data_IF_957745619612
#
_entry.id   IF_957745619612
#
_cell.length_a   1.000
_cell.length_b   1.000
_cell.length_c   1.000
_cell.angle_alpha   90.00
_cell.angle_beta   90.00
_cell.angle_gamma   90.00
#
_symmetry.space_group_name_H-M   'P 1'
#
loop_
_entity.id
_entity.type
_entity.pdbx_description
1 polymer ?
#
# COMPACT_ATOMS: atom_id res chain seq x y z
N UNK A 1 7.50 3.48 6.21
CA UNK A 1 6.09 3.72 5.78
C UNK A 1 6.23 2.99 4.13
N UNK A 2 5.06 2.92 3.62
CA UNK A 2 4.77 2.85 2.27
C UNK A 2 4.44 3.42 1.33
N UNK A 3 5.57 4.92 1.09
CA UNK A 3 5.14 6.29 0.71
C UNK A 3 5.04 6.10 -0.87
N UNK A 4 5.70 4.98 -1.89
CA UNK A 4 5.36 4.70 -3.18
C UNK A 4 4.13 4.46 -2.97
N UNK A 5 3.33 3.15 -2.63
CA UNK A 5 1.83 2.75 -2.67
C UNK A 5 1.37 4.20 -2.11
N UNK A 6 1.51 5.02 -0.96
CA UNK A 6 0.03 6.24 -1.09
C UNK A 6 0.34 6.97 -1.81
N UNK A 7 1.90 7.82 -2.47
CA UNK A 7 2.00 8.50 -3.53
C UNK A 7 0.87 8.25 -5.17
N UNK A 8 1.37 6.47 -5.60
CA UNK A 8 0.74 6.13 -6.31
C UNK A 8 -1.27 6.52 -6.20
N UNK A 9 -1.23 6.26 -5.08
CA UNK A 9 -2.78 6.14 -4.84
C UNK A 9 -3.49 7.63 -5.29
N UNK A 10 -2.33 8.08 -4.61
CA UNK A 10 -2.83 10.21 -4.80
C UNK A 10 -2.93 9.92 -5.81
N UNK A 11 -1.75 9.77 -6.98
CA UNK A 11 -1.85 10.63 -8.23
C UNK A 11 -2.69 9.96 -9.14
N UNK A 12 -3.23 8.44 -8.58
CA UNK A 12 -4.57 8.14 -9.45
C UNK A 12 -5.66 8.33 -8.98
N UNK A 13 -5.93 9.17 -7.66
CA UNK A 13 -6.97 9.60 -7.40
C UNK A 13 -8.13 8.17 -6.74
N UNK A 14 -7.24 6.92 -6.41
CA UNK A 14 -8.08 6.40 -6.03
C UNK A 14 -8.59 6.31 -4.46
N UNK A 15 -9.76 5.64 -4.43
CA UNK A 15 -10.25 5.83 -2.76
C UNK A 15 -10.16 5.21 -1.94
N UNK A 16 -8.98 5.21 -1.05
CA UNK A 16 -8.81 4.27 -0.19
C UNK A 16 -9.85 3.11 0.44
N UNK A 17 -11.34 4.01 0.75
CA UNK A 17 -12.06 2.88 1.05
C UNK A 17 -12.56 1.91 -0.04
N UNK A 18 -12.06 1.90 -0.82
CA UNK A 18 -12.19 0.82 -2.76
C UNK A 18 -10.95 0.00 -2.50
N UNK A 19 -9.90 0.40 -1.98
CA UNK A 19 -8.93 -0.89 -2.26
C UNK A 19 -9.36 -1.61 -0.89
N UNK A 20 -9.52 -0.71 0.44
CA UNK A 20 -9.71 -1.63 1.74
C UNK A 20 -11.01 -2.69 1.54
N UNK A 21 -11.79 -2.37 1.07
CA UNK A 21 -12.83 -3.20 0.20
C UNK A 21 -12.28 -4.47 -0.22
N UNK A 22 -11.35 -3.92 -1.22
CA UNK A 22 -10.66 -5.23 -2.08
C UNK A 22 -9.99 -6.32 -1.51
N UNK A 23 -9.31 -5.85 -0.52
CA UNK A 23 -8.52 -6.40 0.28
C UNK A 23 -9.11 -7.30 1.82
N UNK A 24 -10.83 -7.09 1.85
CA UNK A 24 -11.70 -7.37 3.06
C UNK A 24 -10.78 -6.66 4.48
N UNK A 25 -10.55 -5.67 4.10
CA UNK A 25 -9.76 -4.88 5.55
C UNK A 25 -11.05 -3.12 5.92
N UNK A 26 -11.12 -2.92 6.63
CA UNK A 26 -11.29 -1.47 7.03
C UNK A 26 -10.42 0.00 6.56
N UNK A 27 -11.06 0.55 6.29
CA UNK A 27 -10.76 2.01 6.26
C UNK A 27 -9.06 1.62 7.51
N UNK A 28 -9.47 1.93 8.27
CA UNK A 28 -8.49 2.44 9.45
C UNK A 28 -7.17 0.62 9.15
N UNK A 29 -7.84 -0.06 9.08
CA UNK A 29 -6.79 -0.97 9.32
C UNK A 29 -5.89 -0.67 7.90
N UNK A 30 -6.39 -0.61 6.61
CA UNK A 30 -5.39 0.11 5.18
C UNK A 30 -4.50 1.06 5.72
N UNK A 31 -5.17 1.91 6.39
CA UNK A 31 -4.23 3.24 6.82
C UNK A 31 -3.05 3.02 7.74
N UNK A 32 -2.99 2.13 8.81
CA UNK A 32 -2.32 1.28 9.51
C UNK A 32 -1.18 0.43 9.06
N UNK A 33 -1.53 -0.18 7.83
CA UNK A 33 -1.24 -1.03 7.33
C UNK A 33 0.26 -0.26 5.99
N UNK A 34 -0.45 0.96 4.97
CA UNK A 34 0.43 2.04 4.32
C UNK A 34 0.97 2.97 5.19
N UNK A 35 0.56 2.84 6.48
CA UNK A 35 2.25 3.66 7.87
C UNK A 35 3.14 3.09 7.94
N UNK A 36 2.75 1.31 7.80
CA UNK A 36 3.99 0.82 7.69
C UNK A 36 3.35 0.18 9.26
N UNK A 37 2.62 0.20 10.43
CA UNK A 37 2.58 0.03 11.57
C UNK A 37 2.15 -1.43 11.25
N UNK A 38 1.29 -2.21 10.41
CA UNK A 38 1.26 -3.38 10.56
C UNK A 38 2.00 -3.89 9.00
N UNK A 39 2.65 -4.74 8.55
CA UNK A 39 2.70 -4.99 6.94
C UNK A 39 1.57 -5.70 6.40
N UNK A 40 1.88 -5.48 5.05
CA UNK A 40 0.29 -6.28 4.22
C UNK A 40 0.90 -7.87 4.19
N UNK A 41 0.33 -8.54 3.86
CA UNK A 41 0.14 -9.91 3.55
C UNK A 41 0.61 -10.14 2.23
N UNK A 42 1.15 -11.18 1.96
CA UNK A 42 1.20 -11.58 0.15
C UNK A 42 0.10 -11.65 -0.62
N UNK A 43 -0.59 -11.56 0.16
CA UNK A 43 -2.08 -12.23 -1.06
C UNK A 43 -2.79 -10.60 -1.18
N UNK A 44 -2.65 -9.90 -0.14
CA UNK A 44 -3.19 -8.76 -0.10
C UNK A 44 -2.46 -7.13 -0.52
N UNK A 45 -1.02 -7.83 -0.88
CA UNK A 45 0.03 -7.34 -1.93
C UNK A 45 -0.43 -7.03 -2.62
N UNK A 46 -0.67 -8.47 -3.61
CA UNK A 46 -1.13 -8.75 -4.88
C UNK A 46 -2.19 -8.17 -5.53
N UNK A 47 -3.32 -8.57 -4.25
CA UNK A 47 -4.48 -7.90 -4.86
C UNK A 47 -4.43 -6.68 -5.09
N UNK A 48 -4.09 -6.11 -4.69
CA UNK A 48 -3.84 -4.44 -4.43
C UNK A 48 -3.19 -3.98 -5.85
N UNK A 49 -1.57 -4.38 -5.66
CA UNK A 49 -1.10 -4.39 -7.00
C UNK A 49 -1.53 -4.38 -8.55
N UNK A 50 -2.33 -6.11 -8.82
CA UNK A 50 -2.76 -6.67 -9.90
C UNK A 50 -4.53 -5.62 -10.07
N UNK A 51 -4.89 -5.15 -9.31
CA UNK A 51 -6.39 -4.52 -9.82
C UNK A 51 -6.28 -2.88 -9.52
N UNK A 52 -5.30 -2.31 -9.22
CA UNK A 52 -4.70 -0.80 -8.96
C UNK A 52 -3.78 -0.03 -9.84
N UNK A 53 -2.39 -1.11 -9.12
CA UNK A 53 -1.83 -0.53 -9.72
C UNK A 53 -0.80 -1.63 -10.90
N UNK A 54 -1.09 -1.79 -11.75
CA UNK A 54 -0.27 -3.45 -12.57
C UNK A 54 0.69 -3.16 -13.63
N UNK A 55 0.77 -1.40 -13.68
CA UNK A 55 1.89 -0.86 -14.21
C UNK A 55 2.68 -1.10 -13.74
N UNK A 56 2.90 -0.65 -12.31
CA UNK A 56 4.06 -0.50 -11.30
C UNK A 56 4.51 -1.41 -10.99
N UNK A 57 6.32 -1.29 -10.54
CA UNK A 57 7.14 -2.63 -10.34
C UNK A 57 6.12 -3.14 -8.80
N UNK A 58 6.08 -4.20 -8.85
CA UNK A 58 5.50 -4.65 -7.39
C UNK A 58 6.15 -4.58 -5.65
N UNK A 59 7.65 -4.74 -6.25
CA UNK A 59 8.87 -4.36 -5.31
C UNK A 59 8.83 -2.68 -4.83
N UNK A 60 8.73 -2.08 -5.94
CA UNK A 60 8.64 -0.39 -5.74
C UNK A 60 7.54 0.05 -4.88
N UNK A 61 6.74 -0.44 -5.49
CA UNK A 61 5.44 -0.04 -4.63
C UNK A 61 4.85 -0.59 -3.60
N UNK A 62 5.79 -1.69 -3.17
CA UNK A 62 5.70 -2.13 -1.44
C UNK A 62 7.35 -2.08 -1.10
N UNK A 63 7.98 -1.21 -1.30
CA UNK A 63 9.20 -0.57 -0.64
C UNK A 63 8.76 0.34 0.33
N UNK A 64 9.36 -0.44 1.28
CA UNK A 64 9.38 0.07 2.95
C UNK A 64 10.22 1.74 2.63
N UNK A 65 10.12 2.70 3.34
CA UNK A 65 10.92 3.75 3.52
C UNK A 65 11.10 3.60 4.84
N UNK A 66 12.59 2.59 4.92
CA UNK A 66 13.26 2.56 6.21
C UNK A 66 13.64 4.21 6.73
N UNK A 67 13.01 4.50 7.79
CA UNK A 67 13.51 5.67 8.73
C UNK A 67 14.71 5.03 9.76
N UNK A 68 15.50 3.93 9.14
CA UNK A 68 16.82 3.68 10.09
C UNK A 68 17.84 3.73 8.96
N UNK A 69 18.27 4.74 8.56
CA UNK A 69 19.90 5.29 8.86
C UNK A 69 20.05 6.37 10.57
N UNK A 70 19.73 6.14 11.71
CA UNK A 70 20.22 7.13 12.29
C UNK A 70 20.94 5.20 13.16
N UNK A 71 22.14 6.01 12.63
CA UNK A 71 23.70 5.49 13.70
C UNK A 71 24.85 5.87 12.87
#
# INVERSE_FOLDING_TARGET
MYNNLEAEIARRKIKKRMIAKTIGRTYNTLNLKISGKFPFTYDEALIIHEKFFPECGFKELFEKSDETKLN
#
